data_IF_985759209305
#
_entry.id   IF_985759209305
#
_cell.length_a   1.000
_cell.length_b   1.000
_cell.length_c   1.000
_cell.angle_alpha   90.00
_cell.angle_beta   90.00
_cell.angle_gamma   90.00
#
_symmetry.space_group_name_H-M   'P 1'
#
loop_
_entity.id
_entity.type
_entity.pdbx_description
1 polymer ?
#
# COMPACT_ATOMS: atom_id res chain seq x y z
N UNK A 1 -12.47 2.47 -6.43
CA UNK A 1 -11.43 1.72 -6.44
C UNK A 1 -10.21 3.13 -5.94
N UNK A 2 -9.98 3.85 -5.92
CA UNK A 2 -9.31 5.20 -5.64
C UNK A 2 -9.53 4.62 -3.79
N UNK A 3 -11.16 5.61 -3.83
CA UNK A 3 -11.17 5.78 -2.93
C UNK A 3 -10.80 4.50 -1.28
N UNK A 4 -10.36 3.19 -2.06
CA UNK A 4 -10.37 1.38 -1.00
C UNK A 4 -8.44 1.62 -1.15
N UNK A 5 -7.66 2.63 -1.99
CA UNK A 5 -6.46 2.51 -1.69
C UNK A 5 -5.95 2.82 -0.76
N UNK A 6 -4.84 2.14 -0.17
CA UNK A 6 -3.73 2.10 1.44
C UNK A 6 -2.92 3.57 1.00
N UNK A 7 -2.72 3.67 -0.13
CA UNK A 7 -1.69 4.65 -0.55
C UNK A 7 -1.59 5.13 -2.31
N UNK A 8 -1.96 6.54 -2.37
CA UNK A 8 -2.02 7.37 -3.70
C UNK A 8 -1.00 7.59 -3.75
N UNK A 9 0.34 6.80 -5.12
CA UNK A 9 1.47 7.65 -5.83
C UNK A 9 1.12 8.74 -7.08
N UNK A 10 1.05 10.18 -6.52
CA UNK A 10 1.42 11.10 -7.08
C UNK A 10 2.06 11.46 -7.78
N UNK A 11 2.27 10.94 -9.19
CA UNK A 11 3.28 11.11 -10.12
C UNK A 11 3.03 12.46 -10.93
N UNK A 12 4.80 13.42 -10.53
CA UNK A 12 4.03 14.72 -11.60
C UNK A 12 5.61 14.84 -12.12
N UNK A 13 5.44 15.56 -13.43
CA UNK A 13 6.60 15.49 -14.47
C UNK A 13 7.20 17.07 -13.63
N UNK A 14 8.34 17.06 -12.86
CA UNK A 14 8.84 17.88 -12.86
C UNK A 14 9.57 18.50 -13.74
N UNK A 15 9.93 18.12 -15.02
CA UNK A 15 10.93 19.23 -16.63
C UNK A 15 9.53 19.97 -17.12
N UNK A 16 7.81 20.00 -16.19
CA UNK A 16 6.80 20.49 -16.87
C UNK A 16 7.08 22.57 -16.50
N UNK A 17 6.18 22.94 -17.04
CA UNK A 17 6.77 24.16 -16.96
C UNK A 17 5.38 24.85 -15.86
N UNK A 18 4.24 24.01 -15.18
CA UNK A 18 3.87 24.50 -14.33
C UNK A 18 3.22 23.01 -13.65
N UNK A 19 4.12 22.35 -13.03
CA UNK A 19 4.30 21.11 -12.17
C UNK A 19 3.41 21.69 -11.13
N UNK A 20 3.10 22.73 -10.19
CA UNK A 20 1.89 22.97 -9.26
C UNK A 20 0.91 23.10 -9.83
N UNK A 21 0.37 23.57 -10.76
CA UNK A 21 -0.91 23.84 -11.67
C UNK A 21 -1.29 22.21 -11.38
N UNK A 22 -0.66 21.00 -11.94
CA UNK A 22 -0.80 19.48 -11.70
C UNK A 22 -1.55 18.87 -10.82
N UNK A 23 -0.57 19.32 -9.69
CA UNK A 23 -0.76 18.93 -8.09
C UNK A 23 -2.11 19.47 -8.15
N UNK A 24 -2.21 20.77 -7.82
CA UNK A 24 -3.78 21.30 -7.69
C UNK A 24 -4.81 20.34 -8.63
N UNK A 25 -4.41 19.85 -9.74
CA UNK A 25 -5.50 19.86 -10.05
C UNK A 25 -6.06 18.31 -10.40
N UNK A 26 -5.30 17.56 -9.68
CA UNK A 26 -5.49 15.97 -9.11
C UNK A 26 -5.86 15.99 -7.90
N UNK A 27 -4.89 17.09 -7.12
CA UNK A 27 -5.93 17.21 -5.83
C UNK A 27 -7.52 17.38 -5.72
N UNK A 28 -7.73 18.45 -6.52
CA UNK A 28 -8.97 18.70 -6.83
C UNK A 28 -9.86 17.55 -7.16
N UNK A 29 -9.91 17.23 -8.12
CA UNK A 29 -10.43 15.39 -8.90
C UNK A 29 -10.21 14.23 -7.73
N UNK A 30 -9.18 14.42 -6.82
CA UNK A 30 -9.24 13.30 -5.41
C UNK A 30 -9.99 13.85 -4.66
N UNK A 31 -10.81 15.03 -4.08
CA UNK A 31 -11.61 15.78 -3.48
C UNK A 31 -13.08 15.02 -3.96
N UNK A 32 -13.41 15.69 -5.15
CA UNK A 32 -14.41 15.26 -5.75
C UNK A 32 -14.74 13.71 -5.92
N UNK A 33 -14.04 13.06 -5.97
CA UNK A 33 -14.92 11.38 -5.55
C UNK A 33 -14.42 10.88 -4.00
N UNK A 34 -14.12 12.01 -3.33
CA UNK A 34 -13.82 11.64 -1.53
C UNK A 34 -12.91 10.49 -1.41
N UNK A 35 -11.78 10.47 -2.34
CA UNK A 35 -10.20 10.00 -1.83
C UNK A 35 -9.15 10.84 -1.20
N UNK A 36 -9.87 12.49 -0.71
CA UNK A 36 -8.78 13.09 -0.23
C UNK A 36 -8.07 12.82 1.53
N UNK A 37 -8.76 11.60 1.79
CA UNK A 37 -8.72 10.94 3.02
C UNK A 37 -7.55 10.02 2.98
N UNK A 38 -7.07 9.66 1.41
CA UNK A 38 -6.33 8.79 1.01
C UNK A 38 -4.65 9.13 1.42
N UNK A 39 -4.27 8.10 1.76
CA UNK A 39 -2.26 9.01 1.83
C UNK A 39 -1.88 9.09 0.85
N UNK A 40 -1.44 10.47 0.19
CA UNK A 40 -0.90 10.89 -0.81
C UNK A 40 0.70 11.01 -0.76
N UNK A 41 1.26 10.43 -1.81
CA UNK A 41 2.86 10.81 -1.65
C UNK A 41 3.04 11.09 -3.15
N UNK A 42 3.47 12.38 -3.32
CA UNK A 42 3.55 12.99 -4.42
C UNK A 42 5.39 12.88 -4.64
N UNK A 43 5.18 12.43 -6.01
CA UNK A 43 6.41 11.93 -6.84
C UNK A 43 6.96 12.83 -8.29
N UNK A 44 7.97 13.92 -7.88
CA UNK A 44 8.60 14.62 -8.81
C UNK A 44 9.54 13.82 -9.48
N UNK A 45 8.85 13.33 -10.65
CA UNK A 45 9.68 12.32 -11.58
C UNK A 45 10.56 13.53 -12.61
N UNK A 46 11.54 13.13 -13.67
CA UNK A 46 12.03 13.79 -15.07
C UNK A 46 13.14 14.45 -14.01
N UNK A 47 13.64 14.45 -12.99
CA UNK A 47 14.61 15.39 -12.28
C UNK A 47 15.82 15.55 -12.98
N UNK A 48 16.54 14.66 -13.82
CA UNK A 48 17.27 14.49 -14.71
C UNK A 48 17.14 15.48 -16.27
N UNK A 49 15.81 16.11 -16.23
CA UNK A 49 15.55 16.82 -17.45
C UNK A 49 14.75 18.25 -16.50
N UNK A 50 15.41 18.49 -15.48
CA UNK A 50 14.32 19.45 -14.74
C UNK A 50 15.29 20.61 -14.57
N UNK A 51 15.00 21.92 -14.56
CA UNK A 51 16.14 22.73 -14.35
C UNK A 51 16.09 22.89 -12.75
N UNK A 52 17.25 22.91 -12.30
CA UNK A 52 17.91 22.82 -10.51
C UNK A 52 17.50 24.02 -9.79
N UNK A 53 17.04 24.92 -10.58
CA UNK A 53 15.83 26.19 -9.73
C UNK A 53 14.98 25.83 -9.48
N UNK A 54 14.19 25.07 -10.62
CA UNK A 54 12.53 24.72 -10.65
C UNK A 54 12.84 23.30 -9.61
N UNK A 55 13.36 22.40 -9.30
CA UNK A 55 13.64 21.20 -8.79
C UNK A 55 13.65 22.21 -7.08
N UNK A 56 14.45 23.22 -6.40
CA UNK A 56 15.15 23.60 -5.42
C UNK A 56 13.64 24.06 -4.87
N UNK A 57 12.52 24.57 -6.11
CA UNK A 57 11.30 25.50 -5.49
C UNK A 57 10.27 24.51 -5.06
N UNK A 58 10.54 22.90 -5.81
CA UNK A 58 9.75 22.14 -5.44
C UNK A 58 9.80 21.45 -4.36
N UNK A 59 10.98 21.41 -4.02
CA UNK A 59 12.04 20.74 -2.47
C UNK A 59 11.04 21.84 -1.23
N UNK A 60 11.09 22.89 -1.53
CA UNK A 60 10.82 23.67 -0.69
C UNK A 60 9.25 24.08 -0.48
N UNK A 61 8.52 23.88 -1.47
CA UNK A 61 7.11 23.92 -0.98
C UNK A 61 6.34 22.36 -0.70
N UNK A 62 7.33 21.07 -1.17
CA UNK A 62 6.58 20.12 -1.27
C UNK A 62 8.10 19.16 -0.69
N UNK A 63 7.99 19.56 0.70
CA UNK A 63 9.63 18.85 1.23
C UNK A 63 9.30 17.22 1.71
N UNK A 64 8.03 16.59 1.84
CA UNK A 64 8.01 15.20 1.85
C UNK A 64 7.75 14.38 0.85
N UNK A 65 7.77 15.35 -0.68
CA UNK A 65 7.75 14.77 -1.97
C UNK A 65 9.29 13.70 -2.35
N UNK A 66 9.18 12.52 -2.96
CA UNK A 66 10.30 11.74 -3.54
C UNK A 66 10.38 12.88 -4.80
N UNK A 67 11.55 13.02 -4.90
CA UNK A 67 12.40 13.23 -6.41
C UNK A 67 13.36 12.36 -7.15
N UNK A 68 12.50 11.80 -8.16
CA UNK A 68 13.14 10.87 -8.76
C UNK A 68 13.30 10.87 -10.67
N UNK A 69 14.30 10.16 -10.93
CA UNK A 69 14.48 9.92 -12.69
C UNK A 69 14.11 8.25 -12.70
N UNK A 70 12.86 8.41 -13.65
CA UNK A 70 12.91 7.00 -13.87
C UNK A 70 13.19 5.81 -14.91
N UNK A 71 14.31 7.07 -15.93
CA UNK A 71 14.99 7.20 -17.04
C UNK A 71 16.54 6.78 -16.66
N UNK A 72 17.19 7.63 -15.33
CA UNK A 72 18.33 7.20 -14.63
C UNK A 72 18.33 6.23 -13.74
N UNK A 73 17.15 5.78 -12.87
CA UNK A 73 17.04 5.13 -11.74
C UNK A 73 17.28 6.20 -10.82
N UNK A 74 17.33 7.24 -10.84
CA UNK A 74 17.60 8.44 -9.69
C UNK A 74 16.88 7.99 -8.82
N UNK A 75 16.74 8.39 -7.41
CA UNK A 75 15.80 8.25 -6.52
C UNK A 75 14.84 6.68 -6.46
N UNK A 76 14.90 5.95 -7.22
CA UNK A 76 14.01 4.87 -7.38
C UNK A 76 14.04 3.87 -6.19
N UNK A 77 15.23 3.56 -5.78
CA UNK A 77 15.49 2.92 -4.31
C UNK A 77 14.79 3.64 -3.44
N UNK A 78 15.00 4.75 -2.89
CA UNK A 78 14.50 5.29 -2.11
C UNK A 78 12.90 5.74 -2.07
N UNK A 79 12.15 5.72 -2.89
CA UNK A 79 10.73 5.71 -3.41
C UNK A 79 10.01 4.68 -2.86
N UNK A 80 10.82 3.51 -3.20
CA UNK A 80 10.74 1.85 -3.27
C UNK A 80 10.71 1.65 -1.72
N UNK A 81 11.81 2.12 -0.81
CA UNK A 81 11.84 1.98 0.57
C UNK A 81 10.57 2.98 1.28
N UNK A 82 10.35 3.72 0.83
CA UNK A 82 9.38 4.73 1.44
C UNK A 82 7.90 4.27 1.42
N UNK A 83 7.22 3.95 0.04
CA UNK A 83 6.57 3.14 -0.13
C UNK A 83 6.01 2.09 0.94
N UNK A 84 6.74 1.08 0.70
CA UNK A 84 7.19 0.21 1.40
C UNK A 84 6.72 0.31 3.18
N UNK A 85 7.12 1.71 3.46
CA UNK A 85 7.34 2.07 5.14
C UNK A 85 5.91 2.70 5.23
N UNK A 86 5.08 3.13 4.16
CA UNK A 86 3.81 3.99 4.18
C UNK A 86 2.80 2.74 4.02
N UNK A 87 2.66 1.88 3.60
CA UNK A 87 2.18 0.64 3.03
C UNK A 87 1.15 0.09 4.66
N UNK A 88 0.36 -0.29 4.79
CA UNK A 88 0.01 -0.94 5.97
C UNK A 88 0.79 -2.40 5.85
N UNK A 89 1.25 -2.57 7.19
CA UNK A 89 1.90 -4.09 7.20
C UNK A 89 0.81 -5.09 7.47
N UNK A 90 0.84 -6.13 7.24
CA UNK A 90 0.17 -7.44 7.72
C UNK A 90 0.47 -7.83 8.86
N UNK A 91 -0.49 -7.15 10.10
CA UNK A 91 0.10 -7.22 11.51
C UNK A 91 -0.89 -8.26 12.30
N UNK A 92 -2.27 -8.53 12.05
CA UNK A 92 -3.14 -9.71 12.70
C UNK A 92 -2.78 -10.70 11.86
N UNK A 93 -2.10 -11.63 13.41
CA UNK A 93 -2.01 -12.93 13.14
C UNK A 93 -3.27 -14.19 12.81
N UNK A 94 -3.58 -14.86 11.93
CA UNK A 94 -4.73 -15.65 12.20
C UNK A 94 -4.41 -17.11 11.44
N UNK A 95 -5.03 -17.95 12.38
CA UNK A 95 -5.49 -19.35 12.12
C UNK A 95 -6.46 -19.59 11.30
N UNK A 96 -6.81 -20.12 10.04
CA UNK A 96 -8.29 -20.60 9.57
C UNK A 96 -8.37 -21.39 8.73
N UNK A 97 -9.11 -22.23 8.64
CA UNK A 97 -9.22 -23.27 8.00
C UNK A 97 -10.26 -23.10 6.63
N UNK A 98 -9.32 -22.86 5.65
CA UNK A 98 -10.04 -21.97 4.35
C UNK A 98 -10.80 -23.56 3.63
N UNK A 99 -12.28 -23.53 3.38
CA UNK A 99 -12.42 -24.71 2.76
C UNK A 99 -11.91 -24.31 1.36
N UNK A 100 -11.97 -25.51 0.36
CA UNK A 100 -11.57 -25.55 -1.63
C UNK A 100 -12.28 -24.29 -1.85
N UNK A 101 -13.09 -24.58 -1.59
CA UNK A 101 -13.85 -23.44 -2.42
C UNK A 101 -13.93 -21.73 -2.42
N UNK A 102 -13.23 -22.14 -1.36
CA UNK A 102 -12.87 -20.16 -1.02
C UNK A 102 -10.98 -20.12 -1.11
N UNK A 103 -10.94 -20.63 -2.48
CA UNK A 103 -9.56 -20.36 -3.08
C UNK A 103 -9.15 -19.09 -3.08
N UNK A 104 -9.90 -18.10 -3.32
CA UNK A 104 -10.00 -16.50 -3.34
C UNK A 104 -9.60 -15.67 -2.55
N UNK A 105 -9.61 -16.50 -1.29
CA UNK A 105 -9.28 -15.95 -0.19
C UNK A 105 -7.56 -16.34 0.40
N UNK A 106 -7.34 -17.89 -0.19
CA UNK A 106 -6.27 -18.12 0.03
C UNK A 106 -5.35 -17.16 -1.10
N UNK A 107 -5.63 -17.17 -2.03
CA UNK A 107 -5.00 -16.12 -3.30
C UNK A 107 -4.75 -14.36 -3.05
N UNK A 108 -5.60 -13.73 -2.08
CA UNK A 108 -5.81 -12.98 -1.59
C UNK A 108 -4.46 -12.64 -0.24
N UNK A 109 -4.61 -13.54 0.81
CA UNK A 109 -3.12 -13.73 1.26
C UNK A 109 -1.95 -13.72 0.88
N UNK A 110 -1.83 -14.61 -0.53
CA UNK A 110 -0.84 -14.03 -1.23
C UNK A 110 -0.36 -13.26 -1.84
N UNK A 111 -1.33 -12.17 -2.16
CA UNK A 111 -0.96 -10.93 -2.97
C UNK A 111 -0.74 -9.56 -1.52
N UNK A 112 -1.03 -9.80 -0.01
CA UNK A 112 -2.04 -9.06 0.69
C UNK A 112 -0.88 -9.07 1.97
N UNK A 113 -1.19 -10.54 2.52
CA UNK A 113 -0.57 -11.11 3.64
C UNK A 113 0.47 -11.55 3.66
N UNK A 114 1.05 -12.21 4.54
CA UNK A 114 2.26 -13.25 5.00
C UNK A 114 1.67 -14.77 5.60
N UNK A 115 2.48 -15.38 4.94
CA UNK A 115 2.16 -16.68 4.97
C UNK A 115 2.94 -17.18 6.28
N UNK A 116 2.79 -17.79 7.50
CA UNK A 116 3.85 -18.16 8.11
C UNK A 116 4.01 -19.78 8.27
N UNK A 117 2.63 -20.61 7.78
CA UNK A 117 2.28 -21.81 7.33
C UNK A 117 1.54 -21.69 6.85
N UNK A 118 1.08 -23.19 6.13
CA UNK A 118 0.39 -24.15 5.11
C UNK A 118 0.00 -25.06 5.27
N UNK A 119 -1.09 -25.98 5.45
CA UNK A 119 -1.28 -27.43 5.30
C UNK A 119 -2.46 -27.68 4.78
N UNK A 120 -2.64 -28.61 4.00
CA UNK A 120 -3.51 -29.15 3.13
C UNK A 120 -4.61 -30.22 3.69
N UNK A 121 -5.21 -30.12 4.71
CA UNK A 121 -6.37 -31.07 4.99
C UNK A 121 -7.42 -31.98 4.13
N UNK A 122 -8.00 -32.78 4.63
CA UNK A 122 -9.09 -33.11 4.01
C UNK A 122 -10.31 -32.03 3.96
N UNK A 123 -10.18 -31.49 4.81
CA UNK A 123 -11.72 -30.14 5.03
C UNK A 123 -11.21 -29.18 4.18
N UNK A 124 -10.26 -28.60 3.80
CA UNK A 124 -9.65 -27.37 3.29
C UNK A 124 -7.97 -27.22 3.27
N UNK A 125 -7.88 -26.16 3.15
CA UNK A 125 -6.21 -25.26 3.69
C UNK A 125 -6.33 -24.81 4.97
N UNK A 126 -5.48 -25.34 5.89
CA UNK A 126 -5.11 -24.50 7.25
C UNK A 126 -3.88 -24.16 7.08
N UNK A 127 -4.23 -22.33 7.49
CA UNK A 127 -3.05 -21.42 6.99
C UNK A 127 -2.93 -20.64 8.14
N UNK A 128 -1.89 -20.35 8.67
CA UNK A 128 -1.25 -19.67 9.22
C UNK A 128 -0.80 -18.47 8.89
N UNK A 129 -1.35 -17.09 9.27
CA UNK A 129 -0.58 -15.79 8.26
C UNK A 129 -1.26 -14.71 9.07
N UNK A 130 -0.06 -14.22 9.02
CA UNK A 130 -0.18 -12.51 9.05
C UNK A 130 -1.28 -11.86 7.98
N UNK A 131 -2.23 -10.75 8.62
CA UNK A 131 -3.11 -10.15 7.00
C UNK A 131 -3.57 -8.74 7.64
N UNK A 132 -3.67 -7.94 6.94
CA UNK A 132 -4.59 -6.72 7.43
C UNK A 132 -6.04 -6.61 8.17
N UNK A 133 -6.18 -5.88 8.95
CA UNK A 133 -7.27 -5.62 9.43
C UNK A 133 -8.63 -6.11 8.23
N UNK A 134 -8.43 -5.60 7.08
CA UNK A 134 -10.12 -6.04 6.58
C UNK A 134 -9.79 -7.34 5.54
N UNK A 135 -8.75 -8.33 5.66
CA UNK A 135 -8.95 -9.50 5.26
C UNK A 135 -8.47 -10.38 6.24
N UNK A 136 -8.72 -9.94 7.53
CA UNK A 136 -8.73 -10.84 8.96
C UNK A 136 -10.36 -10.69 9.25
N UNK A 137 -10.91 -9.68 9.30
CA UNK A 137 -12.35 -9.79 8.89
C UNK A 137 -13.25 -10.76 7.80
N UNK A 138 -13.20 -10.51 6.97
CA UNK A 138 -13.29 -11.76 5.85
C UNK A 138 -12.82 -12.79 6.21
N UNK A 139 -12.12 -13.20 6.86
CA UNK A 139 -11.47 -14.85 7.67
C UNK A 139 -11.89 -15.47 8.75
N UNK A 140 -12.72 -14.43 9.08
CA UNK A 140 -12.96 -14.53 10.81
C UNK A 140 -14.24 -15.16 10.61
N UNK A 141 -15.05 -15.81 9.75
CA UNK A 141 -15.62 -17.04 9.58
C UNK A 141 -14.99 -18.26 9.95
N UNK A 142 -13.83 -18.27 9.41
CA UNK A 142 -13.06 -19.96 9.26
C UNK A 142 -11.89 -19.60 10.35
N UNK A 143 -11.81 -19.06 11.06
CA UNK A 143 -10.53 -18.40 12.07
C UNK A 143 -11.24 -19.68 12.93
N UNK A 144 -9.83 -20.29 13.55
CA UNK A 144 -9.84 -21.43 14.20
C UNK A 144 -9.72 -20.73 15.78
N UNK A 145 -10.26 -21.11 16.38
CA UNK A 145 -9.91 -20.05 17.53
C UNK A 145 -9.04 -20.98 18.81
N UNK A 146 -8.23 -20.50 19.08
CA UNK A 146 -7.19 -21.23 19.81
C UNK A 146 -7.55 -21.12 21.37
N UNK A 147 -7.62 -22.73 22.10
CA UNK A 147 -7.94 -22.43 23.01
C UNK A 147 -7.08 -21.88 24.02
N UNK A 148 -6.42 -20.86 23.89
CA UNK A 148 -5.29 -20.42 24.73
C UNK A 148 -6.02 -19.36 25.53
N UNK A 149 -6.71 -19.00 25.84
CA UNK A 149 -7.43 -18.10 26.45
C UNK A 149 -7.95 -18.33 27.69
N UNK A 150 -7.50 -20.07 28.00
CA UNK A 150 -8.03 -20.58 29.19
C UNK A 150 -6.83 -20.80 29.95
N UNK A 151 -5.51 -20.26 30.47
CA UNK A 151 -4.56 -19.95 31.15
C UNK A 151 -3.91 -19.01 31.40
N UNK A 152 -5.29 -18.09 31.95
CA UNK A 152 -4.79 -16.52 32.76
C UNK A 152 -5.64 -16.14 33.54
N UNK A 153 -6.49 -16.85 34.30
CA UNK A 153 -7.02 -16.57 35.42
C UNK A 153 -6.74 -17.03 36.65
#
# INVERSE_FOLDING_TARGET
EVRDADLILHVVDGSDDAPEEQIAAVREVLNEIEAGQVPELIVINKVDAAAAEALSMLEARYPDAMFVSARTGKGIAQLRTTIESLLPRPEIEIRALIPYERGDLVNRIHQTGQFLSTEHTVAGTLVVARVNPWLAGELAPYELVTSDRARRA
#
